data_IF_322048491928
#
_entry.id   IF_322048491928
#
_cell.length_a   1.000
_cell.length_b   1.000
_cell.length_c   1.000
_cell.angle_alpha   90.00
_cell.angle_beta   90.00
_cell.angle_gamma   90.00
#
_symmetry.space_group_name_H-M   'P 1'
#
loop_
_entity.id
_entity.type
_entity.pdbx_description
1 polymer ?
#
# COMPACT_ATOMS: atom_id res chain seq x y z
N UNK A 1 -11.89 -13.41 -23.96
CA UNK A 1 -10.63 -12.14 -23.74
C UNK A 1 -10.34 -11.86 -22.19
N UNK A 2 -9.32 -11.05 -22.06
CA UNK A 2 -8.84 -10.29 -21.02
C UNK A 2 -8.29 -9.05 -20.71
N UNK A 3 -9.46 -8.72 -20.50
CA UNK A 3 -8.66 -6.79 -19.78
C UNK A 3 -8.52 -6.81 -19.03
N UNK A 4 -6.90 -5.44 -18.78
CA UNK A 4 -6.90 -5.12 -17.65
C UNK A 4 -6.79 -3.67 -17.91
N UNK A 5 -6.77 -2.95 -16.27
CA UNK A 5 -7.16 -1.74 -16.22
C UNK A 5 -6.94 -1.10 -14.38
N UNK A 6 -6.38 0.18 -14.38
CA UNK A 6 -6.45 -0.05 -12.79
C UNK A 6 -7.70 0.56 -11.95
N UNK A 7 -8.89 1.15 -13.47
CA UNK A 7 -10.10 2.21 -13.00
C UNK A 7 -10.99 0.99 -14.00
N UNK A 8 -10.69 -0.16 -13.88
CA UNK A 8 -11.43 -1.37 -15.06
C UNK A 8 -13.11 -1.27 -14.02
N UNK A 9 -12.90 -1.28 -13.11
CA UNK A 9 -14.19 -1.30 -12.52
C UNK A 9 -14.67 -0.47 -12.17
N UNK A 10 -14.12 1.26 -11.95
CA UNK A 10 -14.92 2.27 -11.67
C UNK A 10 -15.03 2.75 -13.67
N UNK A 11 -14.55 2.70 -14.71
CA UNK A 11 -14.82 2.88 -15.96
C UNK A 11 -16.07 1.81 -16.10
N UNK A 12 -16.50 0.81 -15.79
CA UNK A 12 -17.78 -0.09 -16.43
C UNK A 12 -18.97 0.58 -15.60
N UNK A 13 -18.51 1.12 -14.11
CA UNK A 13 -19.91 1.66 -13.44
C UNK A 13 -20.36 2.82 -13.73
N UNK A 14 -19.39 3.65 -14.43
CA UNK A 14 -19.82 4.91 -15.25
C UNK A 14 -20.60 4.88 -16.44
N UNK A 15 -20.10 3.58 -17.08
CA UNK A 15 -20.52 3.53 -18.63
C UNK A 15 -22.12 3.20 -18.62
N UNK A 16 -22.83 3.68 -19.84
CA UNK A 16 -24.43 2.93 -20.11
C UNK A 16 -24.02 1.09 -20.37
N UNK A 17 -23.14 0.92 -19.95
CA UNK A 17 -23.09 -0.60 -20.40
C UNK A 17 -23.62 -1.59 -19.50
N UNK A 18 -24.56 -2.28 -19.96
CA UNK A 18 -24.67 -3.31 -18.34
C UNK A 18 -23.64 -4.38 -18.35
N UNK A 19 -23.33 -4.34 -16.97
CA UNK A 19 -21.85 -5.42 -16.63
C UNK A 19 -22.42 -6.90 -16.98
N UNK A 20 -21.52 -7.66 -17.74
CA UNK A 20 -22.82 -9.26 -17.85
C UNK A 20 -22.60 -10.09 -16.74
N UNK A 21 -23.09 -10.03 -15.63
CA UNK A 21 -23.41 -10.40 -14.45
C UNK A 21 -23.21 -12.16 -14.96
N UNK A 22 -22.15 -12.74 -14.29
CA UNK A 22 -22.11 -14.43 -14.36
C UNK A 22 -21.39 -14.53 -15.50
N UNK A 23 -20.90 -13.85 -16.23
CA UNK A 23 -19.68 -14.26 -17.80
C UNK A 23 -18.48 -13.22 -17.63
N UNK A 24 -17.89 -12.79 -16.38
CA UNK A 24 -17.12 -12.23 -15.97
C UNK A 24 -16.46 -12.43 -14.90
N UNK A 25 -14.96 -13.04 -14.55
CA UNK A 25 -14.25 -13.13 -13.45
C UNK A 25 -13.54 -12.21 -12.72
N UNK A 26 -13.36 -11.56 -11.99
CA UNK A 26 -12.67 -10.04 -11.49
C UNK A 26 -11.53 -10.52 -10.44
N UNK A 27 -10.50 -10.55 -11.26
CA UNK A 27 -8.81 -10.67 -10.42
C UNK A 27 -8.64 -9.26 -9.92
N UNK A 28 -8.14 -8.92 -9.08
CA UNK A 28 -7.65 -7.69 -8.23
C UNK A 28 -6.31 -7.98 -7.80
N UNK A 29 -5.20 -7.42 -8.61
CA UNK A 29 -3.87 -7.55 -9.00
C UNK A 29 -3.57 -6.27 -7.80
N UNK A 30 -2.57 -7.07 -6.80
CA UNK A 30 -2.04 -5.85 -5.47
C UNK A 30 -0.35 -6.10 -6.23
N UNK A 31 0.32 -4.77 -5.18
CA UNK A 31 1.59 -4.77 -5.40
C UNK A 31 2.18 -6.07 -4.82
N UNK A 32 3.52 -6.84 -5.19
CA UNK A 32 3.95 -7.87 -4.77
C UNK A 32 3.97 -7.85 -3.37
N UNK A 33 3.77 -9.14 -2.77
CA UNK A 33 3.98 -9.72 -0.87
C UNK A 33 5.52 -9.49 -0.71
N UNK A 34 6.11 -9.60 0.03
CA UNK A 34 7.44 -9.73 0.83
C UNK A 34 7.64 -11.19 0.56
N UNK A 35 6.88 -11.94 0.39
CA UNK A 35 6.92 -13.46 -0.23
C UNK A 35 7.33 -13.80 -1.49
N UNK A 36 6.33 -12.50 -2.36
CA UNK A 36 6.63 -12.67 -3.84
C UNK A 36 7.72 -11.91 -4.03
N UNK A 37 8.03 -10.73 -3.08
CA UNK A 37 9.88 -10.14 -3.37
C UNK A 37 10.43 -11.17 -3.38
N UNK A 38 11.23 -11.74 -2.30
CA UNK A 38 11.72 -13.29 -1.90
C UNK A 38 11.98 -13.70 -2.94
N UNK A 39 10.81 -14.14 -3.78
CA UNK A 39 11.14 -14.89 -4.75
C UNK A 39 11.37 -14.39 -6.43
N UNK A 40 11.00 -13.34 -6.32
CA UNK A 40 11.60 -12.57 -7.26
C UNK A 40 13.11 -12.32 -7.56
N UNK A 41 13.48 -12.43 -6.12
CA UNK A 41 15.11 -12.13 -6.19
C UNK A 41 15.78 -13.55 -5.55
N UNK A 42 15.50 -14.60 -5.80
CA UNK A 42 15.58 -15.95 -5.89
C UNK A 42 15.95 -16.89 -4.70
N UNK A 43 15.31 -16.26 -3.51
CA UNK A 43 14.91 -16.64 -2.34
C UNK A 43 14.04 -17.45 -1.83
N UNK A 44 14.19 -18.39 -2.82
CA UNK A 44 12.96 -19.44 -2.32
C UNK A 44 13.33 -20.52 -1.04
N UNK A 45 14.27 -20.87 -0.63
CA UNK A 45 14.90 -21.47 0.62
C UNK A 45 14.47 -20.58 1.78
N UNK A 46 15.08 -19.41 1.79
CA UNK A 46 14.52 -18.69 2.95
C UNK A 46 13.02 -18.41 3.20
N UNK A 47 11.73 -18.70 2.39
CA UNK A 47 11.11 -18.55 2.38
C UNK A 47 10.20 -20.11 3.09
N UNK A 48 11.31 -21.13 2.16
CA UNK A 48 10.74 -22.37 3.02
C UNK A 48 11.03 -22.37 4.49
N UNK A 49 12.20 -21.91 4.80
CA UNK A 49 12.79 -21.99 6.18
C UNK A 49 11.99 -21.20 7.06
N UNK A 50 11.25 -19.76 6.46
CA UNK A 50 10.11 -19.07 6.92
C UNK A 50 8.92 -19.60 7.97
N UNK A 51 8.30 -20.35 6.62
CA UNK A 51 7.36 -21.12 6.64
C UNK A 51 7.17 -22.64 7.83
N UNK A 52 8.32 -23.10 7.66
CA UNK A 52 8.60 -24.41 8.46
C UNK A 52 8.51 -23.83 9.75
N UNK A 53 9.54 -22.70 10.39
CA UNK A 53 9.56 -21.60 11.91
C UNK A 53 8.24 -22.00 11.97
N UNK A 54 7.57 -21.30 10.88
CA UNK A 54 5.72 -20.99 11.55
C UNK A 54 5.49 -21.74 11.74
N UNK A 55 5.01 -23.22 10.72
CA UNK A 55 4.25 -24.43 10.75
C UNK A 55 4.75 -24.82 12.24
N UNK A 56 6.22 -24.79 12.82
CA UNK A 56 6.82 -26.12 13.85
C UNK A 56 6.78 -25.25 15.36
N UNK A 57 6.52 -23.80 14.76
CA UNK A 57 6.63 -22.99 16.17
C UNK A 57 8.05 -22.78 16.58
N UNK A 58 9.07 -23.07 15.85
CA UNK A 58 10.45 -22.96 16.47
C UNK A 58 11.19 -21.63 15.92
N UNK A 59 12.15 -21.07 16.60
CA UNK A 59 12.66 -19.88 15.79
C UNK A 59 13.57 -19.89 15.08
N UNK A 60 13.73 -19.32 13.92
CA UNK A 60 14.38 -18.95 13.12
C UNK A 60 15.51 -19.05 12.88
N UNK A 61 16.65 -20.33 12.84
CA UNK A 61 18.03 -20.09 12.87
C UNK A 61 18.63 -18.33 12.90
N UNK A 62 19.28 -18.05 13.27
CA UNK A 62 19.81 -16.63 13.44
C UNK A 62 20.31 -15.96 11.80
N UNK A 63 21.03 -17.19 10.99
CA UNK A 63 22.07 -16.91 10.07
C UNK A 63 20.49 -16.61 8.66
N UNK A 64 19.66 -17.04 8.77
CA UNK A 64 17.86 -16.90 8.31
C UNK A 64 17.57 -15.66 8.65
N UNK A 65 17.32 -15.45 9.94
CA UNK A 65 16.39 -14.56 10.70
C UNK A 65 17.62 -13.34 10.30
N UNK A 66 18.81 -13.02 10.10
CA UNK A 66 19.13 -11.73 9.66
C UNK A 66 19.06 -11.33 8.15
N UNK A 67 19.40 -12.58 7.68
CA UNK A 67 18.93 -12.69 5.75
C UNK A 67 17.65 -12.02 5.33
N UNK A 68 16.57 -12.17 6.41
CA UNK A 68 15.20 -11.76 5.73
C UNK A 68 14.97 -10.42 6.25
N UNK A 69 15.37 -10.21 7.58
CA UNK A 69 15.51 -9.19 8.42
C UNK A 69 16.08 -7.82 7.10
N UNK A 70 17.35 -8.28 6.48
CA UNK A 70 17.74 -7.59 5.36
C UNK A 70 17.29 -7.45 4.41
N UNK A 71 16.56 -8.17 3.73
CA UNK A 71 15.47 -8.42 2.49
C UNK A 71 14.22 -7.87 2.75
N UNK A 72 13.96 -7.97 3.77
CA UNK A 72 12.85 -6.91 4.48
C UNK A 72 12.94 -5.56 4.29
N UNK A 73 14.08 -4.93 4.94
CA UNK A 73 15.01 -3.52 4.62
C UNK A 73 14.80 -3.12 3.38
N UNK A 74 15.16 -4.14 2.60
CA UNK A 74 15.12 -3.99 1.09
C UNK A 74 13.94 -3.53 0.61
N UNK A 75 13.11 -4.33 0.78
CA UNK A 75 11.55 -4.57 0.18
C UNK A 75 10.71 -3.14 1.21
N UNK A 76 11.08 -3.00 2.23
CA UNK A 76 10.55 -1.14 2.70
C UNK A 76 10.64 -0.39 2.03
N UNK A 77 11.75 -0.33 1.53
CA UNK A 77 12.47 0.71 0.54
C UNK A 77 12.23 0.89 -1.01
N UNK A 78 12.21 -0.48 -1.53
CA UNK A 78 11.60 -0.63 -2.83
C UNK A 78 10.08 -0.84 -2.88
N UNK A 79 9.09 -1.57 -2.43
CA UNK A 79 7.95 -2.11 -2.21
C UNK A 79 7.84 -3.41 -3.41
N UNK A 80 6.26 -3.16 -3.67
CA UNK A 80 6.18 -4.60 -4.09
C UNK A 80 5.18 -4.46 -5.66
N UNK A 81 5.27 -3.37 -6.12
CA UNK A 81 5.26 -3.06 -7.47
C UNK A 81 6.22 -3.46 -8.58
N UNK A 82 5.75 -4.20 -9.13
CA UNK A 82 6.33 -5.00 -10.38
C UNK A 82 7.24 -4.18 -11.37
N UNK A 83 7.44 -3.05 -11.38
CA UNK A 83 8.27 -1.88 -12.26
C UNK A 83 8.92 -1.21 -11.33
N UNK A 84 8.88 -1.10 -10.03
CA UNK A 84 10.18 -0.98 -9.46
C UNK A 84 10.88 -2.07 -8.45
N UNK A 85 10.41 -3.15 -8.57
CA UNK A 85 10.89 -4.46 -8.70
C UNK A 85 12.04 -4.92 -8.84
N UNK A 86 11.44 -4.64 -10.67
CA UNK A 86 11.80 -4.61 -11.59
C UNK A 86 13.05 -3.69 -12.19
N UNK A 87 12.87 -2.53 -12.12
CA UNK A 87 14.05 -1.54 -12.16
C UNK A 87 15.43 -1.77 -11.31
N UNK A 88 15.31 -2.52 -9.72
CA UNK A 88 15.91 -2.26 -8.84
C UNK A 88 16.55 -4.18 -9.03
N UNK A 89 16.25 -4.80 -9.50
CA UNK A 89 16.71 -6.44 -10.18
C UNK A 89 17.87 -5.62 -11.12
N UNK A 90 17.31 -5.26 -12.38
CA UNK A 90 18.07 -4.74 -13.54
C UNK A 90 19.45 -4.12 -13.41
N UNK A 91 19.05 -2.85 -11.68
CA UNK A 91 20.27 -1.79 -12.04
C UNK A 91 20.94 -2.05 -10.56
N UNK A 92 20.07 -2.65 -9.69
CA UNK A 92 20.45 -2.43 -8.06
C UNK A 92 20.54 -0.82 -7.80
N UNK A 93 20.12 0.14 -8.39
CA UNK A 93 20.49 1.21 -7.84
C UNK A 93 19.04 2.18 -7.07
N UNK A 94 19.34 2.37 -5.96
CA UNK A 94 18.00 3.19 -5.50
C UNK A 94 17.42 4.18 -5.94
N UNK A 95 18.60 5.48 -6.70
CA UNK A 95 17.80 6.51 -7.39
C UNK A 95 17.26 5.87 -8.44
N UNK A 96 17.48 4.89 -9.17
CA UNK A 96 16.69 4.04 -10.30
C UNK A 96 15.34 3.94 -9.82
N UNK A 97 15.36 3.21 -8.84
CA UNK A 97 14.40 2.83 -7.99
C UNK A 97 13.47 4.24 -7.31
N UNK A 98 13.57 5.46 -6.93
CA UNK A 98 13.18 6.28 -6.77
C UNK A 98 12.23 7.12 -7.71
N UNK A 99 13.05 6.70 -9.54
CA UNK A 99 12.71 7.68 -10.16
C UNK A 99 11.34 6.95 -10.93
N UNK A 100 11.43 5.89 -10.63
CA UNK A 100 9.83 5.11 -11.35
C UNK A 100 8.70 5.02 -10.05
N UNK A 101 9.60 4.92 -8.40
CA UNK A 101 8.43 5.50 -7.85
C UNK A 101 7.94 6.84 -7.62
N UNK A 102 8.35 8.15 -8.44
CA UNK A 102 7.99 8.93 -8.45
C UNK A 102 6.89 9.22 -9.50
N UNK A 103 7.35 8.68 -11.07
CA UNK A 103 6.43 8.52 -11.69
C UNK A 103 5.45 7.76 -11.53
N UNK A 104 4.92 6.67 -10.53
CA UNK A 104 4.02 5.77 -9.97
C UNK A 104 3.13 6.82 -9.45
N UNK A 105 3.94 7.82 -8.59
CA UNK A 105 2.55 8.88 -7.67
C UNK A 105 2.31 9.94 -8.39
N UNK A 106 3.37 10.15 -9.57
CA UNK A 106 2.55 10.99 -10.65
C UNK A 106 1.31 10.95 -11.27
N UNK A 107 1.46 9.61 -11.86
CA UNK A 107 0.25 8.28 -13.10
C UNK A 107 -1.04 8.74 -11.52
N UNK A 108 -0.91 8.30 -10.67
CA UNK A 108 -1.99 8.58 -9.50
C UNK A 108 -2.70 10.00 -9.28
N UNK A 109 -1.54 10.66 -9.39
CA UNK A 109 -2.36 12.07 -9.41
C UNK A 109 -2.76 12.70 -10.52
N UNK A 110 -2.11 12.38 -11.42
CA UNK A 110 -2.64 12.10 -13.29
C UNK A 110 -4.32 11.83 -13.14
N UNK A 111 -4.55 10.22 -12.75
CA UNK A 111 -5.49 9.55 -12.35
C UNK A 111 -6.17 10.41 -11.73
N UNK A 112 -6.16 10.80 -10.90
CA UNK A 112 -7.46 11.94 -9.87
C UNK A 112 -7.77 12.83 -10.71
N UNK A 113 -6.92 13.51 -11.05
CA UNK A 113 -7.26 15.03 -12.06
C UNK A 113 -8.17 14.52 -13.34
N UNK A 114 -7.99 13.14 -13.85
CA UNK A 114 -8.79 13.03 -14.88
C UNK A 114 -9.86 12.37 -14.37
N UNK A 115 -9.96 11.93 -13.44
CA UNK A 115 -11.61 11.18 -13.16
C UNK A 115 -12.55 11.27 -12.28
N UNK A 116 -12.25 12.87 -11.16
CA UNK A 116 -12.65 13.08 -10.64
C UNK A 116 -13.11 14.57 -10.67
N UNK A 117 -14.07 15.33 -9.88
CA UNK A 117 -14.44 16.40 -10.35
C UNK A 117 -13.10 17.09 -9.12
N UNK A 118 -13.00 18.07 -9.83
CA UNK A 118 -11.91 19.48 -9.52
C UNK A 118 -11.94 19.47 -7.46
N UNK A 119 -12.92 19.74 -7.09
CA UNK A 119 -13.31 19.33 -5.68
C UNK A 119 -12.32 18.24 -4.90
N UNK A 120 -13.11 16.91 -5.80
CA UNK A 120 -12.47 15.90 -5.49
C UNK A 120 -11.50 15.32 -5.93
N UNK A 121 -10.37 15.79 -6.83
CA UNK A 121 -9.39 15.55 -7.40
C UNK A 121 -8.11 16.47 -5.96
N UNK A 122 -8.91 17.97 -5.50
CA UNK A 122 -8.14 18.26 -4.64
C UNK A 122 -7.83 18.17 -3.31
N UNK A 123 -9.38 16.90 -2.93
CA UNK A 123 -9.12 16.37 -1.64
C UNK A 123 -8.61 15.24 -1.88
N UNK A 124 -9.02 13.99 -2.93
CA UNK A 124 -7.53 13.44 -2.86
C UNK A 124 -6.47 13.13 -2.98
N UNK A 125 -6.28 14.19 -3.86
CA UNK A 125 -4.30 14.87 -3.72
C UNK A 125 -4.14 14.98 -2.04
N UNK A 126 -5.12 15.69 -1.63
CA UNK A 126 -4.54 15.99 0.02
C UNK A 126 -4.79 15.05 1.02
N UNK A 127 -5.89 13.93 0.88
CA UNK A 127 -5.65 12.60 1.67
C UNK A 127 -4.47 12.08 1.11
N UNK A 128 -4.25 11.87 -0.26
CA UNK A 128 -3.00 10.64 -0.79
C UNK A 128 -1.61 11.64 -0.24
N UNK A 129 -1.66 12.81 -0.61
CA UNK A 129 -0.65 13.22 0.41
C UNK A 129 0.14 13.20 1.96
N UNK A 130 -1.20 13.42 2.87
CA UNK A 130 -1.28 13.65 4.45
C UNK A 130 -0.57 12.35 5.01
N UNK A 131 -1.06 11.02 4.27
CA UNK A 131 -1.07 9.60 4.77
C UNK A 131 0.02 9.16 5.74
N UNK A 132 1.99 9.89 5.24
CA UNK A 132 2.82 9.53 5.36
C UNK A 132 2.72 10.53 7.02
N UNK A 133 2.45 12.03 7.36
CA UNK A 133 2.66 12.42 8.64
C UNK A 133 1.21 11.83 9.39
N UNK A 134 0.45 11.14 9.09
CA UNK A 134 -0.49 10.70 10.15
C UNK A 134 -0.39 9.35 10.04
N UNK A 135 0.41 8.51 9.15
CA UNK A 135 0.80 6.86 10.09
C UNK A 135 2.61 7.32 10.74
N UNK A 136 3.05 8.27 10.93
CA UNK A 136 4.42 8.27 11.72
C UNK A 136 3.80 9.08 13.17
N UNK A 137 2.85 9.27 13.59
CA UNK A 137 2.22 9.91 14.83
C UNK A 137 2.06 8.69 15.55
N UNK A 138 1.95 8.87 16.82
CA UNK A 138 1.50 7.60 17.85
C UNK A 138 0.40 7.35 17.62
N UNK A 139 -0.44 7.86 17.49
CA UNK A 139 -1.75 7.71 16.86
C UNK A 139 -2.05 7.84 15.36
N UNK A 140 -2.07 6.81 14.94
CA UNK A 140 -2.16 6.25 13.29
C UNK A 140 -4.02 6.05 12.61
N UNK A 141 -4.88 6.39 14.05
CA UNK A 141 -6.05 6.27 13.57
C UNK A 141 -6.06 7.82 12.24
N UNK A 142 -6.80 7.64 11.27
CA UNK A 142 -7.17 8.67 10.09
C UNK A 142 -7.64 9.97 11.12
N UNK A 143 -7.04 11.06 10.46
CA UNK A 143 -7.80 12.00 10.94
C UNK A 143 -7.85 13.49 9.90
N UNK A 144 -9.25 13.72 9.89
CA UNK A 144 -9.09 14.58 8.67
C UNK A 144 -8.68 16.04 8.86
N UNK A 145 -8.80 16.08 10.43
CA UNK A 145 -8.30 17.17 10.73
C UNK A 145 -6.67 17.73 10.71
N UNK A 146 -5.81 16.27 10.34
CA UNK A 146 -4.70 16.45 9.23
C UNK A 146 -4.34 16.95 8.52
N UNK A 147 -5.87 16.90 7.53
CA UNK A 147 -5.17 17.19 5.94
C UNK A 147 -5.70 19.03 6.02
N UNK A 148 -6.74 19.02 6.86
CA UNK A 148 -7.18 21.29 6.94
C UNK A 148 -7.50 20.88 8.39
N UNK A 149 -7.23 22.00 9.20
CA UNK A 149 -8.37 22.56 10.22
C UNK A 149 -9.71 22.41 9.73
N UNK A 150 -10.14 22.23 10.78
CA UNK A 150 -11.75 22.12 10.67
C UNK A 150 -12.35 21.54 8.87
N UNK A 151 -11.51 20.11 8.86
CA UNK A 151 -11.60 19.63 7.86
C UNK A 151 -13.22 17.94 8.60
N UNK A 152 -14.01 18.23 7.80
CA UNK A 152 -15.07 17.24 8.14
C UNK A 152 -15.13 16.22 7.32
N UNK A 153 -15.59 14.58 7.93
CA UNK A 153 -15.43 13.65 7.34
C UNK A 153 -16.64 13.52 6.12
N UNK A 154 -17.99 13.95 6.05
CA UNK A 154 -18.75 14.03 4.94
C UNK A 154 -17.83 14.91 3.78
N UNK A 155 -16.93 15.96 4.20
CA UNK A 155 -16.45 16.31 2.90
C UNK A 155 -15.15 15.49 2.17
N UNK A 156 -14.42 14.50 2.48
CA UNK A 156 -13.81 13.75 2.05
C UNK A 156 -14.15 12.61 1.81
N UNK A 157 -15.07 12.15 2.16
CA UNK A 157 -16.05 10.70 2.16
C UNK A 157 -15.91 10.27 1.18
N UNK A 158 -16.52 10.92 -0.55
CA UNK A 158 -16.15 10.33 -1.58
C UNK A 158 -14.69 10.58 -2.23
N UNK A 159 -13.76 11.59 -1.53
CA UNK A 159 -12.39 11.30 -2.52
C UNK A 159 -11.93 9.94 -1.55
N UNK A 160 -12.09 9.67 -0.66
CA UNK A 160 -11.68 8.24 0.36
C UNK A 160 -12.04 7.18 -0.23
N UNK A 161 -13.41 7.08 -0.91
CA UNK A 161 -13.88 5.97 -1.28
C UNK A 161 -13.38 5.22 -2.94
N UNK A 162 -12.93 7.14 -3.55
CA UNK A 162 -12.23 6.72 -4.83
C UNK A 162 -11.10 6.10 -4.72
N UNK A 163 -10.46 6.55 -3.50
CA UNK A 163 -9.01 6.32 -3.49
C UNK A 163 -8.86 4.89 -3.14
N UNK A 164 -9.65 4.14 -2.31
CA UNK A 164 -10.05 2.68 -1.95
C UNK A 164 -10.71 2.01 -3.46
N UNK A 165 -11.17 2.76 -3.94
CA UNK A 165 -11.77 1.89 -5.29
C UNK A 165 -10.83 1.52 -6.50
N UNK A 166 -9.85 2.52 -6.57
CA UNK A 166 -9.01 2.55 -7.20
C UNK A 166 -7.49 1.72 -6.93
N UNK A 167 -7.50 1.27 -5.78
CA UNK A 167 -6.69 0.55 -4.98
C UNK A 167 -5.39 1.34 -4.27
N UNK A 168 -5.28 2.55 -4.73
CA UNK A 168 -4.03 2.92 -4.30
C UNK A 168 -4.01 3.19 -3.01
N UNK A 169 -5.26 2.98 -1.74
CA UNK A 169 -5.25 2.89 -0.78
C UNK A 169 -5.62 1.47 -0.01
N UNK A 170 -5.54 0.95 1.08
CA UNK A 170 -6.18 0.16 2.00
C UNK A 170 -6.73 0.89 3.27
N UNK A 171 -7.94 0.90 3.82
CA UNK A 171 -8.47 0.94 4.82
C UNK A 171 -8.63 -0.52 5.97
N UNK A 172 -8.38 -0.19 7.06
CA UNK A 172 -8.69 -1.00 8.08
C UNK A 172 -9.13 -0.38 9.39
N UNK A 173 -10.34 -1.21 9.75
CA UNK A 173 -11.48 -0.62 10.12
C UNK A 173 -11.06 -1.41 11.88
N UNK A 174 -11.46 -0.70 12.92
CA UNK A 174 -11.31 -1.46 14.06
C UNK A 174 -12.35 -2.01 14.49
N UNK A 175 -12.23 -3.21 14.93
CA UNK A 175 -13.05 -4.37 15.85
C UNK A 175 -12.80 -4.23 17.36
N UNK A 176 -13.98 -4.21 18.19
CA UNK A 176 -14.26 -3.86 19.30
C UNK A 176 -13.61 -5.24 19.97
N UNK A 177 -14.36 -6.41 18.93
CA UNK A 177 -14.56 -8.15 19.29
C UNK A 177 -13.63 -8.87 18.19
N UNK A 178 -12.91 -9.63 18.62
CA UNK A 178 -12.32 -10.65 17.54
C UNK A 178 -13.39 -12.07 17.27
N UNK A 179 -14.83 -11.39 17.31
CA UNK A 179 -15.56 -12.65 16.86
C UNK A 179 -16.65 -12.55 15.93
N UNK A 180 -16.76 -13.41 14.88
CA UNK A 180 -17.32 -13.96 14.11
C UNK A 180 -19.00 -13.43 13.94
N UNK A 181 -19.19 -12.85 12.75
CA UNK A 181 -19.05 -11.82 11.60
C UNK A 181 -18.22 -10.58 12.19
N UNK A 182 -17.09 -10.06 11.76
CA UNK A 182 -16.35 -9.20 12.34
C UNK A 182 -17.17 -8.02 12.06
N UNK A 183 -18.07 -7.61 11.10
CA UNK A 183 -18.83 -6.41 10.57
C UNK A 183 -19.75 -6.25 11.54
N UNK A 184 -19.93 -7.01 12.48
CA UNK A 184 -21.10 -6.70 14.04
C UNK A 184 -20.03 -5.74 14.71
N UNK A 185 -19.27 -6.01 14.60
CA UNK A 185 -17.61 -5.12 16.01
C UNK A 185 -17.28 -3.91 15.25
N UNK A 186 -17.11 -4.01 14.07
CA UNK A 186 -16.76 -2.46 13.18
C UNK A 186 -17.32 -1.01 13.58
N UNK A 187 -16.18 -0.51 14.13
CA UNK A 187 -16.01 0.91 14.58
C UNK A 187 -16.01 1.78 13.54
N UNK A 188 -16.81 1.86 12.46
CA UNK A 188 -16.58 2.97 11.53
C UNK A 188 -16.50 4.12 11.53
N UNK A 189 -15.86 4.69 12.64
CA UNK A 189 -15.70 6.01 13.05
C UNK A 189 -13.83 6.01 13.17
N UNK A 190 -13.45 4.72 13.39
CA UNK A 190 -12.10 4.23 14.01
C UNK A 190 -11.37 3.68 13.22
N UNK A 191 -11.01 4.46 11.94
CA UNK A 191 -10.04 3.52 11.35
C UNK A 191 -8.80 3.88 10.71
N UNK A 192 -7.56 2.85 9.92
CA UNK A 192 -6.45 3.55 9.61
C UNK A 192 -6.90 3.39 7.96
N UNK A 193 -5.38 4.30 7.33
CA UNK A 193 -5.40 4.14 5.81
C UNK A 193 -4.00 4.28 5.16
N UNK A 194 -3.79 3.20 4.77
CA UNK A 194 -2.11 3.08 4.42
C UNK A 194 -2.63 2.75 3.28
N UNK A 195 -1.06 3.02 1.84
CA UNK A 195 -0.98 2.98 1.30
C UNK A 195 -0.92 1.47 0.38
N UNK A 196 -1.11 1.48 -0.60
CA UNK A 196 -1.09 -0.38 -1.40
C UNK A 196 0.13 -0.41 -1.13
N UNK A 197 1.20 -0.21 -0.98
CA UNK A 197 2.47 -0.15 -1.20
C UNK A 197 3.43 0.11 -0.34
N UNK A 198 4.45 -0.18 0.70
CA UNK A 198 5.29 -0.25 1.63
C UNK A 198 6.49 0.76 1.18
N UNK A 199 6.64 0.24 -0.26
CA UNK A 199 7.67 1.50 -0.75
C UNK A 199 7.15 2.76 -1.28
N UNK A 200 6.54 2.91 -1.75
CA UNK A 200 5.45 4.04 -1.88
C UNK A 200 5.60 4.81 -0.60
N UNK A 201 4.95 4.40 0.13
CA UNK A 201 4.88 4.86 2.11
C UNK A 201 6.16 5.60 1.74
N UNK A 202 7.46 4.83 1.77
CA UNK A 202 8.79 4.79 2.06
C UNK A 202 8.93 6.38 1.08
N UNK A 203 8.91 6.33 0.01
CA UNK A 203 9.30 7.00 -1.07
C UNK A 203 8.29 8.76 -0.21
N UNK A 204 6.92 8.73 -0.32
CA UNK A 204 6.33 9.56 -0.03
C UNK A 204 6.80 10.13 1.66
N UNK A 205 6.86 9.50 2.69
CA UNK A 205 7.22 9.57 3.61
C UNK A 205 8.84 10.42 3.65
N UNK A 206 9.42 10.82 2.50
CA UNK A 206 10.95 11.20 1.79
C UNK A 206 12.11 10.58 3.03
N UNK A 207 11.71 9.31 3.46
CA UNK A 207 12.77 8.83 4.05
C UNK A 207 13.81 8.34 3.04
N UNK A 208 15.40 8.13 3.26
CA UNK A 208 16.31 7.90 2.36
C UNK A 208 16.70 6.32 2.57
N UNK A 209 16.42 6.03 1.38
CA UNK A 209 17.33 4.25 1.40
C UNK A 209 18.09 3.85 2.25
N UNK A 210 19.43 5.07 2.79
CA UNK A 210 20.31 4.69 3.46
C UNK A 210 19.72 4.49 5.43
N UNK A 211 18.61 5.74 5.08
CA UNK A 211 18.51 5.68 6.54
C UNK A 211 17.56 4.02 6.95
N UNK A 212 17.09 3.81 6.43
CA UNK A 212 16.14 2.36 6.49
C UNK A 212 17.26 1.15 6.50
N UNK A 213 18.27 1.31 5.33
CA UNK A 213 18.65 0.06 5.43
C UNK A 213 19.92 0.31 6.36
N UNK A 214 21.01 1.10 6.64
CA UNK A 214 21.65 1.15 7.47
C UNK A 214 21.73 1.19 9.41
N UNK A 215 20.16 1.49 9.65
CA UNK A 215 19.68 1.57 10.89
C UNK A 215 18.87 0.70 11.61
N UNK A 216 19.71 -0.09 12.11
CA UNK A 216 19.07 -1.42 13.31
C UNK A 216 18.09 -1.40 13.90
N UNK A 217 17.86 0.26 13.99
CA UNK A 217 16.57 0.97 14.37
C UNK A 217 15.75 1.42 13.68
N UNK A 218 15.46 0.92 12.46
CA UNK A 218 13.70 1.40 11.60
C UNK A 218 13.21 1.68 13.03
N UNK A 219 13.14 2.70 13.17
CA UNK A 219 11.83 3.85 14.16
C UNK A 219 10.59 3.01 13.98
N UNK A 220 9.52 1.92 14.61
CA UNK A 220 8.14 1.64 14.40
C UNK A 220 7.10 2.93 13.62
N UNK A 221 7.89 4.14 13.33
CA UNK A 221 7.05 4.91 13.01
C UNK A 221 6.97 4.59 11.36
N UNK A 222 8.59 4.04 10.52
CA UNK A 222 9.01 3.77 9.70
C UNK A 222 7.71 2.56 8.91
N UNK A 223 7.09 1.78 9.97
CA UNK A 223 6.40 0.70 9.16
C UNK A 223 4.79 0.83 9.16
N UNK A 224 4.46 1.93 9.27
CA UNK A 224 3.33 2.24 8.95
C UNK A 224 2.29 1.40 10.46
#
# INVERSE_FOLDING_TARGET
IVAAGSLLGLAINRGNFSFPVGKVDMLTMYPLSFEEFLLSTNNETLIEKIRESFETFTPLADVYHNLALDLYKKYLVIGGYPAVVKTYLETENYDSVRAVQADISDSYIADMTKYATPNETIRSIAIFNTLPSQLAKENTKFQYAVIKSNARAKDYELSLQWLKAVGVVLENIKVTEGKLPLTVYEQLDSFKIYYSDVGLLCFKSGTFPQDVLVNSSISDRARG
#
